data_IF_642872063793
#
_entry.id   IF_642872063793
#
_cell.length_a   1.000
_cell.length_b   1.000
_cell.length_c   1.000
_cell.angle_alpha   90.00
_cell.angle_beta   90.00
_cell.angle_gamma   90.00
#
_symmetry.space_group_name_H-M   'P 1'
#
loop_
_entity.id
_entity.type
_entity.pdbx_description
1 polymer ?
#
# COMPACT_ATOMS: atom_id res chain seq x y z
N UNK A 1 -18.88 19.31 -9.78
CA UNK A 1 -17.51 18.55 -8.89
C UNK A 1 -16.75 20.33 -9.29
N UNK A 2 -16.11 20.45 -8.75
CA UNK A 2 -15.09 21.61 -8.63
C UNK A 2 -13.77 21.02 -8.50
N UNK A 3 -13.05 21.77 -9.64
CA UNK A 3 -11.14 21.34 -9.24
C UNK A 3 -10.63 21.53 -7.77
N UNK A 4 -10.85 22.13 -6.96
CA UNK A 4 -10.92 21.65 -5.37
C UNK A 4 -11.13 20.84 -4.95
N UNK A 5 -12.43 19.60 -5.33
CA UNK A 5 -13.22 18.70 -5.16
C UNK A 5 -12.40 17.38 -5.35
N UNK A 6 -11.52 17.56 -6.54
CA UNK A 6 -10.82 16.58 -6.82
C UNK A 6 -9.65 16.67 -6.44
N UNK A 7 -8.56 17.95 -6.02
CA UNK A 7 -7.88 17.68 -5.60
C UNK A 7 -7.51 16.69 -4.13
N UNK A 8 -8.70 17.33 -3.27
CA UNK A 8 -8.89 16.88 -1.91
C UNK A 8 -9.15 14.98 -2.26
N UNK A 9 -9.75 14.50 -3.09
CA UNK A 9 -10.09 13.72 -3.44
C UNK A 9 -9.00 12.60 -3.25
N UNK A 10 -7.97 13.17 -4.55
CA UNK A 10 -6.62 12.39 -4.41
C UNK A 10 -5.86 12.88 -3.55
N UNK A 11 -5.59 13.80 -2.92
CA UNK A 11 -4.54 13.75 -1.26
C UNK A 11 -5.06 13.11 -0.44
N UNK A 12 -6.54 12.48 -0.18
CA UNK A 12 -6.73 12.00 0.67
C UNK A 12 -6.76 10.48 0.10
N UNK A 13 -6.53 9.95 -0.92
CA UNK A 13 -6.29 8.82 -1.74
C UNK A 13 -4.85 8.43 -1.36
N UNK A 14 -3.82 9.37 -1.22
CA UNK A 14 -2.85 9.29 -1.59
C UNK A 14 -2.41 9.17 0.45
N UNK A 15 -3.11 9.57 1.07
CA UNK A 15 -2.81 9.67 2.60
C UNK A 15 -3.42 8.15 2.70
N UNK A 16 -4.54 7.68 2.05
CA UNK A 16 -4.88 6.12 2.48
C UNK A 16 -3.56 5.25 1.99
N UNK A 17 -3.10 5.20 0.74
CA UNK A 17 -2.17 4.49 0.36
C UNK A 17 -0.62 4.37 1.12
N UNK A 18 -0.03 5.55 1.49
CA UNK A 18 0.66 5.78 2.65
C UNK A 18 0.68 5.47 3.81
N UNK A 19 -0.56 5.52 4.31
CA UNK A 19 -0.93 4.61 5.33
C UNK A 19 -0.55 3.18 5.69
N UNK A 20 -1.59 2.67 4.12
CA UNK A 20 -1.47 1.33 4.21
C UNK A 20 -0.24 0.51 4.24
N UNK A 21 0.89 1.06 3.01
CA UNK A 21 2.49 1.00 3.57
C UNK A 21 2.96 0.83 4.37
N UNK A 22 2.68 2.32 5.39
CA UNK A 22 3.37 2.11 6.69
C UNK A 22 2.89 1.18 7.84
N UNK A 23 1.64 0.88 7.65
CA UNK A 23 0.68 -0.08 8.48
C UNK A 23 0.72 -1.69 8.47
N UNK A 24 1.54 -1.78 6.79
CA UNK A 24 2.24 -3.19 6.32
C UNK A 24 3.32 -2.99 6.71
N UNK A 25 4.44 -2.32 7.41
CA UNK A 25 5.61 -1.98 7.41
C UNK A 25 6.62 -2.34 6.44
N UNK A 26 6.02 -1.96 5.19
CA UNK A 26 6.56 -2.26 3.72
C UNK A 26 7.46 -0.99 3.10
N UNK A 27 7.99 0.48 4.37
CA UNK A 27 8.27 1.21 3.67
C UNK A 27 9.35 1.56 3.55
N UNK A 28 10.19 0.62 3.93
CA UNK A 28 11.73 0.56 3.63
C UNK A 28 11.88 -0.42 2.33
N UNK A 29 11.30 -1.13 2.41
CA UNK A 29 11.05 -2.39 1.22
C UNK A 29 10.71 -2.10 -0.52
N UNK A 30 9.55 -1.16 0.03
CA UNK A 30 9.35 -0.52 -1.33
C UNK A 30 10.20 1.02 -1.89
N UNK A 31 10.90 1.37 -0.94
CA UNK A 31 12.35 2.08 -1.89
C UNK A 31 13.25 1.50 -2.13
N UNK A 32 13.95 0.33 -2.33
CA UNK A 32 14.63 -1.20 -2.60
C UNK A 32 13.86 -1.53 -3.85
N UNK A 33 12.78 -1.11 -4.20
CA UNK A 33 12.35 -1.59 -5.38
C UNK A 33 13.17 -0.89 -6.34
N UNK A 34 13.73 -1.83 -7.67
CA UNK A 34 14.04 -0.99 -9.12
C UNK A 34 12.71 -0.98 -9.43
N UNK A 35 12.73 0.66 -10.09
CA UNK A 35 12.15 1.13 -10.73
C UNK A 35 10.77 2.02 -9.57
N UNK A 36 11.19 2.02 -8.29
CA UNK A 36 10.46 2.74 -7.79
C UNK A 36 8.97 3.56 -7.95
N UNK A 37 9.61 4.63 -8.83
CA UNK A 37 8.67 5.50 -9.66
C UNK A 37 7.41 4.72 -10.27
N UNK A 38 7.99 3.96 -11.40
CA UNK A 38 6.94 3.51 -12.02
C UNK A 38 5.84 2.63 -11.36
N UNK A 39 6.81 1.51 -10.21
CA UNK A 39 6.13 0.48 -9.27
C UNK A 39 5.26 1.44 -8.83
N UNK A 40 5.55 2.41 -7.89
CA UNK A 40 4.47 3.43 -7.11
C UNK A 40 3.75 4.21 -7.90
N UNK A 41 3.92 5.07 -9.32
CA UNK A 41 3.13 5.00 -9.94
C UNK A 41 1.81 4.61 -10.46
N UNK A 42 2.13 3.16 -10.54
CA UNK A 42 1.33 2.21 -11.36
C UNK A 42 0.18 1.60 -9.70
N UNK A 43 0.59 1.60 -8.63
CA UNK A 43 -0.08 1.64 -7.59
C UNK A 43 -0.47 2.46 -6.98
N UNK A 44 -0.41 3.69 -7.10
CA UNK A 44 -1.26 4.93 -7.12
C UNK A 44 -2.46 4.72 -7.92
N UNK A 45 -2.29 4.77 -9.23
CA UNK A 45 -3.48 4.67 -10.21
C UNK A 45 -4.29 3.62 -9.94
N UNK A 46 -3.96 2.22 -9.53
CA UNK A 46 -4.92 1.49 -8.66
C UNK A 46 -5.53 2.27 -7.71
N UNK A 47 -4.96 2.46 -6.56
CA UNK A 47 -5.49 3.14 -5.55
C UNK A 47 -6.86 4.45 -5.97
N UNK A 48 -6.20 5.27 -6.70
CA UNK A 48 -6.62 6.51 -7.01
C UNK A 48 -8.16 5.68 -7.94
N UNK A 49 -8.48 4.16 -8.33
CA UNK A 49 -9.49 4.05 -9.23
C UNK A 49 -10.14 3.06 -8.35
N UNK A 50 -9.94 2.67 -6.96
CA UNK A 50 -10.33 1.87 -6.04
C UNK A 50 -12.09 1.94 -5.52
N UNK A 51 -12.81 1.26 -5.75
CA UNK A 51 -14.25 1.77 -5.34
C UNK A 51 -14.41 1.83 -3.67
N UNK A 52 -13.59 1.26 -2.90
CA UNK A 52 -13.70 1.36 -1.44
C UNK A 52 -13.05 2.14 -0.34
N UNK A 53 -12.68 3.12 -0.88
CA UNK A 53 -11.80 4.02 -0.21
C UNK A 53 -12.02 3.89 1.65
N UNK A 54 -13.55 3.94 1.80
CA UNK A 54 -14.27 3.86 3.35
C UNK A 54 -13.86 3.09 4.10
N UNK A 55 -13.82 1.60 2.68
CA UNK A 55 -13.32 0.89 3.93
C UNK A 55 -11.86 0.37 4.28
N UNK A 56 -11.01 1.12 3.26
CA UNK A 56 -9.90 0.97 3.23
C UNK A 56 -9.44 2.16 4.57
N UNK A 57 -10.01 3.22 4.96
CA UNK A 57 -10.27 4.17 6.11
C UNK A 57 -10.31 3.50 7.68
N UNK A 58 -11.42 2.68 7.28
CA UNK A 58 -11.97 1.68 8.56
C UNK A 58 -11.11 0.71 8.84
N UNK A 59 -10.57 0.07 8.18
CA UNK A 59 -9.78 -1.24 7.99
C UNK A 59 -8.43 -0.58 8.52
N UNK A 60 -7.34 0.80 8.25
CA UNK A 60 -6.99 1.81 8.53
C UNK A 60 -6.88 1.75 9.99
N UNK A 61 -7.76 1.89 10.48
CA UNK A 61 -8.32 2.27 11.81
C UNK A 61 -8.40 1.04 12.80
N UNK A 62 -9.39 0.05 12.38
CA UNK A 62 -9.66 -1.23 12.84
C UNK A 62 -7.84 -1.83 12.99
N UNK A 63 -7.23 -2.10 12.70
CA UNK A 63 -6.44 -3.33 12.69
C UNK A 63 -4.75 -2.99 13.24
N UNK A 64 -4.50 -3.77 14.08
CA UNK A 64 -3.25 -3.07 14.62
C UNK A 64 -1.65 -3.52 14.17
N UNK A 65 -1.42 -4.89 13.84
CA UNK A 65 -0.38 -5.30 13.21
C UNK A 65 -0.77 -6.27 12.00
N UNK A 66 -1.15 -5.94 10.71
CA UNK A 66 -1.65 -6.95 9.34
C UNK A 66 -0.64 -7.04 8.92
N UNK A 67 -0.70 -8.31 8.69
CA UNK A 67 0.29 -8.95 7.91
C UNK A 67 -0.02 -9.54 6.44
N UNK A 68 -1.34 -8.85 5.87
CA UNK A 68 -2.15 -8.94 5.05
C UNK A 68 -2.77 -7.75 4.34
N UNK A 69 -2.75 -7.44 3.03
CA UNK A 69 -3.61 -6.49 2.75
C UNK A 69 -5.14 -7.16 2.67
N UNK A 70 -5.98 -6.02 2.76
CA UNK A 70 -7.37 -6.80 3.10
C UNK A 70 -7.80 -7.24 1.72
N UNK A 71 -8.91 -7.80 1.22
CA UNK A 71 -9.01 -8.34 -0.13
C UNK A 71 -9.67 -7.49 -0.65
N UNK A 72 -10.44 -6.61 -1.15
CA UNK A 72 -10.91 -5.59 -1.77
C UNK A 72 -9.45 -4.64 -2.04
N UNK A 73 -8.82 -5.04 -1.36
CA UNK A 73 -7.30 -3.98 -1.79
C UNK A 73 -6.77 -4.04 -3.11
N UNK A 74 -7.32 -2.92 -4.12
CA UNK A 74 -6.74 -2.86 -5.89
C UNK A 74 -4.79 -3.33 -5.89
N UNK A 75 -4.39 -2.85 -4.51
CA UNK A 75 -2.75 -2.86 -4.41
C UNK A 75 -2.73 -4.51 -3.79
N UNK A 76 -3.26 -5.42 -3.13
CA UNK A 76 -3.19 -6.33 -2.86
C UNK A 76 -2.03 -7.56 -3.11
N UNK A 77 -2.18 -7.90 -4.19
CA UNK A 77 -0.97 -8.77 -5.11
C UNK A 77 0.23 -8.08 -4.81
N UNK A 78 0.02 -6.70 -4.95
CA UNK A 78 1.27 -5.67 -4.63
C UNK A 78 1.90 -5.76 -3.80
N UNK A 79 1.22 -5.91 -2.46
CA UNK A 79 1.88 -5.66 -1.13
C UNK A 79 2.24 -7.28 -0.84
N UNK A 80 1.40 -8.07 -1.18
CA UNK A 80 1.64 -9.82 -0.64
C UNK A 80 2.80 -9.55 -1.23
N UNK A 81 3.39 -9.58 -2.43
CA UNK A 81 4.29 -9.76 -2.91
C UNK A 81 5.57 -9.64 -2.40
N UNK A 82 5.78 -7.89 -1.60
CA UNK A 82 6.81 -7.70 -1.35
C UNK A 82 6.56 -7.85 0.57
N UNK A 83 5.64 -8.08 0.84
CA UNK A 83 5.33 -9.28 2.01
C UNK A 83 6.24 -10.85 1.97
N UNK A 84 5.98 -11.37 0.79
CA UNK A 84 6.70 -12.73 0.89
C UNK A 84 7.87 -12.61 0.38
N UNK A 85 8.93 -11.54 -0.52
CA UNK A 85 10.05 -11.06 -0.76
C UNK A 85 10.74 -10.64 0.39
N UNK A 86 10.06 -9.97 1.48
CA UNK A 86 10.80 -9.51 2.38
C UNK A 86 10.88 -10.60 3.60
N UNK A 87 9.75 -11.78 3.92
CA UNK A 87 10.13 -12.62 4.82
C UNK A 87 11.36 -13.75 4.23
N UNK A 88 11.22 -13.83 2.97
CA UNK A 88 11.99 -15.06 2.11
C UNK A 88 13.74 -14.68 2.11
N UNK A 89 13.93 -12.74 2.17
CA UNK A 89 14.96 -12.09 2.63
C UNK A 89 15.70 -12.28 4.44
N UNK A 90 14.78 -12.36 4.89
CA UNK A 90 14.53 -12.45 6.72
C UNK A 90 15.29 -13.89 6.82
N UNK A 91 14.53 -15.03 6.47
CA UNK A 91 15.02 -16.39 6.37
C UNK A 91 16.35 -16.66 5.92
N UNK A 92 16.80 -15.99 4.62
CA UNK A 92 18.09 -16.10 4.19
C UNK A 92 19.06 -15.37 4.85
N UNK A 93 18.84 -14.71 5.46
CA UNK A 93 19.66 -13.81 6.58
C UNK A 93 19.68 -14.20 7.96
N UNK A 94 18.90 -15.35 8.75
CA UNK A 94 18.85 -16.08 9.71
C UNK A 94 19.60 -17.16 9.24
N UNK A 95 20.01 -17.60 8.19
CA UNK A 95 20.08 -18.98 7.85
C UNK A 95 22.26 -18.99 7.83
N UNK A 96 22.39 -17.57 8.08
CA UNK A 96 24.02 -17.53 7.38
C UNK A 96 24.92 -16.96 8.48
#
# INVERSE_FOLDING_TARGET
>A
MSIPDIFQRMTWRANLMEAMIRKLGLSGQIRRLPDTAQVMGNAAHRCLNCEQPDACQEWLARENSPHHAPAYCRNREFFERIIAETEADTRASSSS
#
